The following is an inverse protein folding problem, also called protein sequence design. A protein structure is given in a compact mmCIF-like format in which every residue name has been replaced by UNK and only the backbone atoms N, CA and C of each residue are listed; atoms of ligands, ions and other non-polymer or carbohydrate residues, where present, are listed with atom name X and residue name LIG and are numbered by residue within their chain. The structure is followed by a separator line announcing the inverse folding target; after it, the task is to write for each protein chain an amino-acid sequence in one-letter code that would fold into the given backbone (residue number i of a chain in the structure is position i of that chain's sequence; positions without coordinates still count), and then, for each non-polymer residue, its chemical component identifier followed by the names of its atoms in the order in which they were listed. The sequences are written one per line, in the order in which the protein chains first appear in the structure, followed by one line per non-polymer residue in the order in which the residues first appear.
data_IF_859000058061
#
_entry.id   IF_859000058061
#
_cell.length_a   1.000
_cell.length_b   1.000
_cell.length_c   1.000
_cell.angle_alpha   90.00
_cell.angle_beta   90.00
_cell.angle_gamma   90.00
#
_symmetry.space_group_name_H-M   'P 1'
#
loop_
_entity.id
_entity.type
_entity.pdbx_description
1 polymer ?
#
# COMPACT_ATOMS: atom_id res chain seq x y z
N UNK A 1 -16.69 37.84 -9.99
CA UNK A 1 -14.94 36.87 -9.77
C UNK A 1 -15.08 36.01 -11.04
N UNK A 2 -13.76 36.43 -11.92
CA UNK A 2 -13.44 35.26 -13.06
C UNK A 2 -12.99 34.12 -12.59
N UNK A 3 -13.85 32.89 -13.05
CA UNK A 3 -13.14 31.66 -12.63
C UNK A 3 -11.80 31.16 -13.32
N UNK A 4 -10.70 30.94 -13.05
CA UNK A 4 -9.83 30.83 -13.68
C UNK A 4 -9.82 29.61 -14.50
N UNK A 5 -9.12 29.73 -15.73
CA UNK A 5 -9.17 28.89 -17.03
C UNK A 5 -8.71 27.26 -16.35
N UNK A 6 -9.14 26.27 -17.17
CA UNK A 6 -8.48 25.00 -16.32
C UNK A 6 -6.70 24.86 -16.76
N UNK A 7 -6.75 25.94 -17.88
CA UNK A 7 -4.97 25.55 -18.35
C UNK A 7 -4.29 25.99 -16.99
N UNK A 8 -5.39 27.41 -16.33
CA UNK A 8 -4.17 28.12 -15.45
C UNK A 8 -4.16 27.21 -14.04
N UNK A 9 -5.63 26.61 -13.68
CA UNK A 9 -5.45 26.10 -12.47
C UNK A 9 -4.60 25.17 -12.91
N UNK A 10 -4.35 23.83 -14.16
CA UNK A 10 -3.45 22.59 -14.25
C UNK A 10 -1.93 23.32 -14.54
N UNK A 11 -1.64 24.66 -14.92
CA UNK A 11 -0.39 24.79 -14.88
C UNK A 11 -0.14 25.04 -13.30
N UNK A 12 -0.70 26.11 -12.60
CA UNK A 12 -0.32 26.26 -11.02
C UNK A 12 -0.09 25.16 -10.08
N UNK A 13 -1.44 24.33 -10.48
CA UNK A 13 -1.39 22.92 -9.68
C UNK A 13 0.37 21.91 -10.44
N UNK A 14 0.91 21.68 -11.56
CA UNK A 14 1.94 21.02 -11.77
C UNK A 14 3.44 21.85 -11.00
N UNK A 15 2.82 23.00 -11.15
CA UNK A 15 4.11 24.10 -10.45
C UNK A 15 4.64 24.09 -8.50
N UNK A 16 3.81 24.29 -8.17
CA UNK A 16 3.40 23.16 -6.66
C UNK A 16 3.63 21.67 -6.58
N UNK A 17 3.07 20.74 -7.55
CA UNK A 17 3.90 19.67 -7.54
C UNK A 17 5.35 19.64 -7.95
N UNK A 18 5.82 20.21 -9.06
CA UNK A 18 7.17 20.12 -8.73
C UNK A 18 8.64 20.63 -7.94
N UNK A 19 7.58 21.48 -6.82
CA UNK A 19 7.99 22.35 -5.89
C UNK A 19 8.41 21.32 -4.71
N UNK A 20 7.15 20.46 -4.72
CA UNK A 20 6.55 19.74 -3.35
C UNK A 20 7.95 17.72 -3.77
N UNK A 21 7.90 17.65 -4.97
CA UNK A 21 8.48 16.26 -5.45
C UNK A 21 9.99 16.55 -6.04
N UNK A 22 9.99 17.66 -6.56
CA UNK A 22 11.52 17.80 -7.10
C UNK A 22 11.40 16.84 -8.84
N UNK A 23 12.75 15.90 -7.97
CA UNK A 23 12.78 14.82 -9.18
C UNK A 23 12.23 13.99 -9.00
N UNK A 24 11.43 13.64 -8.14
CA UNK A 24 10.64 11.90 -8.59
C UNK A 24 9.12 12.69 -9.28
N UNK A 25 8.87 13.92 -9.99
CA UNK A 25 7.89 13.91 -10.98
C UNK A 25 8.38 14.13 -12.07
N UNK A 26 7.92 13.67 -13.13
CA UNK A 26 7.41 13.63 -14.32
C UNK A 26 6.85 14.37 -15.63
N UNK A 27 7.04 15.40 -15.73
CA UNK A 27 5.89 16.04 -17.13
C UNK A 27 6.08 15.34 -18.47
N UNK A 28 5.16 14.74 -18.86
CA UNK A 28 5.29 13.95 -19.90
C UNK A 28 4.34 14.34 -21.15
N UNK A 29 3.91 15.59 -21.17
CA UNK A 29 3.77 16.51 -22.11
C UNK A 29 5.05 17.07 -23.05
N UNK A 30 4.88 17.30 -24.35
CA UNK A 30 5.74 17.62 -25.13
C UNK A 30 6.18 18.94 -24.89
N UNK A 31 7.78 19.38 -25.42
CA UNK A 31 7.66 20.67 -25.84
C UNK A 31 7.22 21.27 -26.90
N UNK A 32 5.73 21.82 -26.66
CA UNK A 32 5.14 21.93 -28.00
C UNK A 32 4.72 23.43 -28.29
N UNK A 33 4.26 23.96 -29.13
CA UNK A 33 3.66 25.73 -28.92
C UNK A 33 2.33 25.62 -28.33
N UNK A 34 1.38 24.75 -28.40
CA UNK A 34 -0.09 24.48 -28.20
C UNK A 34 -0.05 24.04 -26.63
N UNK A 35 -0.48 24.57 -25.63
CA UNK A 35 -0.95 23.96 -24.49
C UNK A 35 -1.78 22.39 -24.66
N UNK A 36 -1.66 21.55 -23.55
CA UNK A 36 -1.99 20.37 -23.73
C UNK A 36 -2.45 19.73 -21.92
N UNK A 37 -3.54 19.24 -21.91
CA UNK A 37 -3.93 18.61 -20.49
C UNK A 37 -2.67 18.08 -19.75
N UNK A 38 -2.68 18.26 -18.52
CA UNK A 38 -1.90 17.22 -17.52
C UNK A 38 -1.27 15.82 -17.79
N UNK A 39 -0.12 15.57 -18.44
CA UNK A 39 0.40 14.38 -18.29
C UNK A 39 1.59 13.60 -17.69
N UNK A 40 1.40 13.54 -16.08
CA UNK A 40 2.70 12.97 -15.30
C UNK A 40 2.65 11.74 -14.78
N UNK A 41 3.99 11.74 -14.29
CA UNK A 41 3.91 10.81 -13.46
C UNK A 41 4.70 11.03 -12.25
N UNK A 42 4.45 10.88 -10.93
CA UNK A 42 5.14 10.84 -9.66
C UNK A 42 5.64 9.41 -8.94
N UNK A 43 7.02 9.37 -8.54
CA UNK A 43 7.66 8.31 -7.74
C UNK A 43 7.09 8.61 -6.82
N UNK A 44 6.67 7.32 -5.63
CA UNK A 44 6.26 7.58 -4.56
C UNK A 44 6.88 6.81 -3.96
N UNK A 45 7.31 6.99 -2.76
CA UNK A 45 7.74 6.48 -1.55
C UNK A 45 6.99 6.29 -0.40
N UNK A 46 7.50 5.56 0.48
CA UNK A 46 6.50 5.19 2.07
C UNK A 46 6.91 6.89 2.80
N UNK A 47 5.91 7.76 2.91
CA UNK A 47 6.19 8.76 3.96
C UNK A 47 7.21 8.49 5.04
N UNK A 48 8.05 9.31 4.71
CA UNK A 48 9.34 9.34 5.58
C UNK A 48 9.44 9.23 7.27
N UNK A 49 8.68 8.87 7.85
CA UNK A 49 8.43 8.87 9.42
C UNK A 49 9.79 9.42 9.73
N UNK A 50 10.30 9.62 11.21
CA UNK A 50 11.30 10.29 11.86
C UNK A 50 12.10 8.75 12.14
N UNK A 51 11.45 8.08 12.15
CA UNK A 51 12.71 6.72 12.04
C UNK A 51 12.94 6.19 10.48
N UNK A 52 14.29 5.93 11.08
CA UNK A 52 15.24 5.13 9.73
C UNK A 52 14.80 3.78 8.98
N UNK A 53 13.44 3.91 8.92
CA UNK A 53 12.34 2.43 8.27
C UNK A 53 13.04 2.46 6.86
N UNK A 54 13.66 2.08 6.32
CA UNK A 54 13.83 1.37 4.72
C UNK A 54 12.87 1.35 4.32
N UNK A 55 13.01 1.81 2.93
CA UNK A 55 11.73 2.04 2.18
C UNK A 55 11.65 0.79 1.46
N UNK A 56 10.68 -0.39 1.58
CA UNK A 56 10.75 -1.59 0.70
C UNK A 56 9.27 -1.23 -0.33
N UNK A 57 8.54 -0.69 -0.24
CA UNK A 57 7.55 -0.63 -1.18
C UNK A 57 7.60 0.61 -1.90
N UNK A 58 7.09 0.94 -3.05
CA UNK A 58 7.37 2.01 -4.43
C UNK A 58 6.21 2.15 -5.24
N UNK A 59 5.73 2.85 -5.62
CA UNK A 59 4.95 3.04 -6.92
C UNK A 59 4.23 4.23 -7.54
N UNK A 60 4.76 4.31 -9.17
CA UNK A 60 4.88 5.31 -10.05
C UNK A 60 3.35 5.99 -9.86
N UNK A 61 2.50 6.46 -9.20
CA UNK A 61 1.23 7.67 -9.77
C UNK A 61 1.44 8.12 -11.36
N UNK A 62 0.92 7.58 -12.19
CA UNK A 62 0.61 8.22 -13.24
C UNK A 62 -1.01 8.62 -13.38
N UNK A 63 -1.02 10.34 -13.99
CA UNK A 63 -2.18 10.84 -13.78
C UNK A 63 -2.18 11.40 -15.40
N UNK A 64 -3.07 11.72 -15.88
CA UNK A 64 -3.64 11.97 -16.98
C UNK A 64 -5.16 12.36 -16.82
N UNK A 65 -4.93 13.84 -16.85
CA UNK A 65 -5.84 14.63 -17.33
C UNK A 65 -6.55 14.96 -18.59
N UNK A 66 -7.64 15.21 -18.43
CA UNK A 66 -8.51 15.66 -19.36
C UNK A 66 -8.69 17.49 -19.49
N UNK A 67 -8.78 18.01 -20.78
CA UNK A 67 -9.38 19.98 -20.89
C UNK A 67 -9.67 20.33 -20.14
N UNK A 68 -10.86 19.74 -19.29
CA UNK A 68 -11.53 20.24 -17.94
C UNK A 68 -11.33 20.01 -16.68
N UNK A 69 -10.29 19.14 -16.44
CA UNK A 69 -9.42 18.92 -14.93
C UNK A 69 -9.56 20.14 -14.73
N UNK A 70 -9.49 20.72 -12.69
CA UNK A 70 -10.40 19.35 -12.14
C UNK A 70 -11.90 19.16 -12.47
N UNK A 71 -12.68 20.01 -13.08
CA UNK A 71 -14.29 19.40 -13.04
C UNK A 71 -14.55 17.95 -13.56
N UNK A 72 -13.41 17.56 -14.31
CA UNK A 72 -13.83 16.36 -14.68
C UNK A 72 -12.39 15.48 -14.00
N UNK A 73 -12.62 14.09 -13.52
CA UNK A 73 -11.47 13.38 -12.72
C UNK A 73 -10.20 13.22 -13.79
N UNK A 74 -9.08 12.75 -12.96
CA UNK A 74 -8.09 12.06 -13.91
C UNK A 74 -8.24 11.41 -14.44
N UNK A 75 -7.57 10.71 -15.07
CA UNK A 75 -7.33 9.11 -15.46
C UNK A 75 -6.27 8.40 -14.54
N UNK A 76 -6.39 7.60 -13.56
CA UNK A 76 -5.41 7.13 -12.48
C UNK A 76 -4.62 5.81 -13.05
N UNK A 77 -3.36 5.96 -13.33
CA UNK A 77 -2.55 4.37 -13.20
C UNK A 77 -1.66 4.15 -12.10
N UNK A 78 -1.34 3.54 -11.77
CA UNK A 78 0.00 2.48 -11.00
C UNK A 78 0.33 1.54 -11.87
N UNK A 79 1.66 2.14 -11.63
CA UNK A 79 2.84 1.71 -12.44
C UNK A 79 3.82 1.04 -11.25
N UNK A 80 4.78 0.11 -12.16
CA UNK A 80 6.41 -0.32 -11.54
C UNK A 80 5.88 -0.45 -9.83
N UNK A 81 5.24 -0.71 -9.61
CA UNK A 81 4.84 -1.63 -8.48
C UNK A 81 5.92 -2.28 -7.54
N UNK A 82 7.02 -1.77 -6.51
CA UNK A 82 7.34 -3.30 -5.94
C UNK A 82 7.01 -2.97 -4.50
N UNK A 83 7.22 -4.30 -3.91
CA UNK A 83 6.71 -4.27 -2.24
C UNK A 83 5.27 -4.28 -2.41
N UNK A 84 4.51 -3.93 -3.26
CA UNK A 84 2.66 -4.11 -2.90
C UNK A 84 2.41 -5.68 -4.13
N UNK A 85 1.71 -6.39 -3.42
CA UNK A 85 0.83 -7.48 -4.20
C UNK A 85 -0.08 -6.33 -5.19
N UNK A 86 -0.63 -7.69 -6.20
CA UNK A 86 -1.56 -7.02 -6.81
C UNK A 86 -2.75 -6.33 -6.40
N UNK A 87 -3.23 -7.25 -5.17
CA UNK A 87 -4.53 -7.29 -4.33
C UNK A 87 -4.36 -5.68 -3.99
N UNK A 88 -3.16 -5.67 -3.70
CA UNK A 88 -3.32 -4.19 -2.36
C UNK A 88 -3.23 -3.25 -3.76
N UNK A 89 -2.39 -2.94 -4.74
CA UNK A 89 -2.24 -2.34 -5.86
C UNK A 89 -3.98 -1.95 -6.68
N UNK A 90 -4.77 -3.30 -6.66
CA UNK A 90 -5.95 -3.00 -6.80
C UNK A 90 -7.21 -2.60 -5.96
N UNK A 91 -6.37 -2.59 -4.59
CA UNK A 91 -7.51 -1.93 -3.72
C UNK A 91 -7.25 -0.15 -3.76
N UNK A 92 -5.90 0.03 -3.63
CA UNK A 92 -5.22 1.26 -3.56
C UNK A 92 -6.21 2.08 -5.03
N UNK A 93 -5.96 1.64 -6.03
CA UNK A 93 -6.47 1.70 -7.10
C UNK A 93 -7.70 2.74 -7.15
N UNK A 94 -9.09 1.46 -6.54
CA UNK A 94 -10.53 2.05 -6.38
C UNK A 94 -9.97 2.81 -5.02
N UNK A 95 -9.27 3.03 -4.72
CA UNK A 95 -9.46 3.87 -3.15
C UNK A 95 -8.94 5.50 -3.48
N UNK A 96 -7.89 5.45 -4.12
CA UNK A 96 -7.76 6.98 -5.48
C UNK A 96 -9.11 7.32 -6.85
N UNK A 97 -9.94 6.25 -7.07
CA UNK A 97 -11.09 6.62 -8.01
C UNK A 97 -12.16 7.45 -6.88
N UNK A 98 -12.41 6.61 -6.08
CA UNK A 98 -13.33 7.26 -4.99
C UNK A 98 -12.68 8.42 -4.61
N UNK A 99 -11.24 8.49 -4.03
CA UNK A 99 -10.98 9.97 -3.32
C UNK A 99 -10.82 10.70 -4.90
N UNK A 100 -10.71 11.03 -5.39
CA UNK A 100 -10.87 11.74 -6.67
C UNK A 100 -12.66 12.27 -7.29
N UNK A 101 -13.44 11.38 -6.90
CA UNK A 101 -14.89 11.58 -7.28
C UNK A 101 -14.95 12.42 -6.31
N UNK A 102 -14.53 12.00 -5.09
CA UNK A 102 -14.60 13.23 -3.84
C UNK A 102 -14.12 14.87 -3.83
N UNK A 103 -13.54 14.45 -4.55
CA UNK A 103 -12.17 15.85 -4.55
C UNK A 103 -12.71 16.35 -6.22
N UNK A 104 -13.82 16.23 -6.54
CA UNK A 104 -13.91 16.49 -8.13
C UNK A 104 -14.39 17.82 -7.97
N UNK A 105 -13.79 18.71 -9.25
CA UNK A 105 -14.51 20.39 -9.02
C UNK A 105 -12.91 21.03 -8.28
N UNK A 106 -12.17 20.35 -7.45
CA UNK A 106 -10.89 20.56 -7.05
C UNK A 106 -9.73 20.41 -7.61
N UNK A 107 -8.66 21.12 -7.78
CA UNK A 107 -7.07 20.44 -8.08
C UNK A 107 -6.83 19.17 -7.01
N UNK A 108 -6.79 18.21 -7.12
CA UNK A 108 -6.26 16.74 -6.25
C UNK A 108 -5.33 15.92 -6.43
N UNK A 109 -4.56 16.18 -7.36
CA UNK A 109 -3.12 15.24 -7.59
C UNK A 109 -2.18 15.31 -6.21
N UNK A 110 -2.14 16.29 -5.84
CA UNK A 110 -1.39 16.21 -4.42
C UNK A 110 -1.98 15.49 -3.24
N UNK A 111 -3.47 15.75 -2.97
CA UNK A 111 -4.31 14.94 -1.95
C UNK A 111 -3.86 13.25 -2.40
N UNK A 112 -4.17 12.90 -3.75
CA UNK A 112 -3.99 11.82 -4.02
C UNK A 112 -2.80 10.81 -4.23
N UNK A 113 -1.72 11.51 -4.04
CA UNK A 113 0.11 11.26 -3.78
C UNK A 113 -0.51 11.12 -2.57
N UNK A 114 -0.32 12.19 -1.53
CA UNK A 114 -0.80 12.01 0.15
C UNK A 114 -0.88 10.08 -0.03
N UNK A 115 -2.16 10.32 -0.33
CA UNK A 115 -3.14 8.78 0.35
C UNK A 115 -2.08 7.79 -0.31
N UNK A 116 -1.01 7.34 -1.63
CA UNK A 116 -0.64 6.93 -1.98
C UNK A 116 0.72 6.56 -0.84
N UNK A 117 1.65 7.51 -0.52
CA UNK A 117 2.05 7.68 0.51
C UNK A 117 2.02 7.27 1.89
N UNK A 118 1.03 7.37 2.14
CA UNK A 118 0.00 6.89 3.24
C UNK A 118 -0.13 5.28 3.53
N UNK A 119 -0.63 4.97 2.21
CA UNK A 119 -0.70 3.70 1.91
C UNK A 119 0.79 2.94 2.25
N UNK A 120 1.69 3.30 1.28
CA UNK A 120 2.26 2.56 0.94
C UNK A 120 3.67 2.63 2.58
N UNK A 121 3.01 3.72 3.21
CA UNK A 121 3.41 3.68 4.69
C UNK A 121 3.08 2.49 5.75
N UNK A 122 1.53 2.50 5.47
CA UNK A 122 0.76 1.24 6.20
C UNK A 122 1.44 -0.21 5.58
N UNK A 123 1.85 -0.22 4.85
CA UNK A 123 2.32 -1.49 4.04
C UNK A 123 4.07 -2.01 3.53
N UNK A 124 4.36 -1.09 4.09
CA UNK A 124 6.00 -1.19 4.02
C UNK A 124 6.78 -2.15 4.78
N UNK A 125 5.99 -3.52 4.97
CA UNK A 125 6.73 -4.60 5.35
C UNK A 125 7.99 -5.13 4.36
N UNK A 126 8.96 -5.37 4.97
CA UNK A 126 10.21 -6.26 4.44
C UNK A 126 9.88 -7.39 3.84
N UNK A 127 10.26 -7.54 2.47
CA UNK A 127 9.39 -8.43 1.79
C UNK A 127 10.19 -9.99 2.41
N UNK A 128 11.17 -10.05 3.57
CA UNK A 128 11.36 -11.32 4.32
C UNK A 128 10.14 -11.53 5.68
N UNK A 129 9.48 -10.24 5.56
CA UNK A 129 8.49 -10.94 6.70
C UNK A 129 7.49 -11.23 6.36
N UNK A 130 6.84 -12.26 5.24
CA UNK A 130 5.90 -13.36 4.89
C UNK A 130 6.42 -14.19 4.76
N UNK A 131 8.06 -14.65 4.61
CA UNK A 131 8.97 -15.92 5.14
C UNK A 131 9.07 -16.00 6.37
N UNK A 132 9.34 -15.07 6.92
CA UNK A 132 9.82 -14.97 8.48
C UNK A 132 8.63 -15.20 9.05
N UNK A 133 7.46 -14.84 8.81
CA UNK A 133 5.76 -14.96 9.49
C UNK A 133 5.60 -17.02 9.21
N UNK A 134 5.69 -17.04 8.32
CA UNK A 134 5.77 -18.44 7.84
C UNK A 134 6.67 -19.27 8.58
N UNK A 135 7.96 -19.04 8.66
CA UNK A 135 8.64 -19.75 9.71
C UNK A 135 8.19 -19.81 11.37
N UNK A 136 7.63 -18.45 11.65
CA UNK A 136 7.71 -18.14 12.85
C UNK A 136 6.17 -19.68 13.10
N UNK A 137 5.14 -19.48 11.98
CA UNK A 137 4.10 -20.16 12.19
C UNK A 137 4.44 -21.84 12.29
N UNK A 138 4.90 -22.03 11.64
CA UNK A 138 5.38 -23.29 11.17
C UNK A 138 6.23 -23.69 12.67
N UNK A 139 7.27 -23.15 12.93
CA UNK A 139 7.41 -23.10 14.52
C UNK A 139 6.37 -23.15 15.89
N UNK A 140 5.71 -22.61 15.61
CA UNK A 140 4.49 -22.24 16.48
C UNK A 140 3.77 -23.66 16.45
N UNK A 141 3.53 -23.96 15.60
CA UNK A 141 2.73 -25.15 15.02
C UNK A 141 3.22 -26.87 15.36
N UNK A 142 4.72 -26.61 15.31
CA UNK A 142 5.83 -27.50 15.77
C UNK A 142 5.46 -27.74 17.09
N UNK A 143 6.06 -26.89 17.54
CA UNK A 143 5.85 -26.89 19.16
C UNK A 143 4.46 -27.01 19.97
N UNK A 144 3.53 -27.11 19.47
CA UNK A 144 2.12 -27.17 19.75
C UNK A 144 1.91 -28.63 19.80
N UNK A 145 1.87 -29.16 18.72
CA UNK A 145 2.01 -30.62 18.33
C UNK A 145 3.11 -31.73 19.16
N UNK A 146 4.01 -31.13 19.24
CA UNK A 146 5.12 -31.58 20.59
C UNK A 146 4.50 -31.50 22.02
N UNK A 147 3.60 -30.83 21.93
CA UNK A 147 3.41 -30.55 23.77
C UNK A 147 2.12 -31.11 23.50
N UNK A 148 1.19 -31.52 22.69
CA UNK A 148 0.13 -32.26 22.54
C UNK A 148 0.02 -33.95 23.09
N UNK A 149 1.58 -34.00 22.06
CA UNK A 149 1.94 -35.25 21.96
C UNK A 149 2.15 -35.82 22.84
N UNK A 150 2.93 -35.20 24.11
CA UNK A 150 3.28 -35.26 25.35
C UNK A 150 2.49 -35.34 26.28
N UNK A 151 1.88 -34.57 26.39
CA UNK A 151 0.03 -34.77 27.56
C UNK A 151 -1.03 -35.77 27.30
N UNK A 152 -0.87 -36.22 25.74
CA UNK A 152 -1.40 -37.61 25.45
C UNK A 152 -0.76 -38.88 26.15
N UNK A 153 0.53 -38.56 25.97
CA UNK A 153 1.42 -39.82 26.18
C UNK A 153 1.59 -40.06 27.91
N UNK A 154 1.25 -38.76 28.91
CA UNK A 154 1.79 -38.74 30.34
C UNK A 154 -0.34 -39.31 30.53
N UNK A 155 -1.14 -38.87 29.82
CA UNK A 155 -2.40 -39.05 30.26
C UNK A 155 -2.64 -40.41 30.27
N UNK A 156 -2.40 -41.30 28.73
CA UNK A 156 -2.10 -42.81 29.14
C UNK A 156 -1.59 -43.54 29.40
N UNK A 157 -0.04 -42.65 30.41
CA UNK A 157 0.45 -43.77 31.62
C UNK A 157 -0.11 -43.41 32.80
N UNK A 158 -0.79 -42.45 32.89
CA UNK A 158 -1.60 -42.15 34.61
C UNK A 158 -2.75 -42.96 34.36
N UNK A 159 -3.68 -43.07 33.18
CA UNK A 159 -4.98 -44.08 32.84
C UNK A 159 -4.32 -45.32 32.95
N UNK A 160 -3.41 -46.24 32.04
CA UNK A 160 -2.76 -47.49 32.62
C UNK A 160 -2.05 -47.52 34.14
N UNK A 161 -1.41 -46.61 34.76
CA UNK A 161 -1.25 -46.66 36.08
C UNK A 161 -2.17 -47.14 37.38
N UNK A 162 -3.59 -46.40 36.80
CA UNK A 162 -4.78 -46.67 37.78
C UNK A 162 -5.46 -47.41 37.44
N UNK A 163 -5.63 -48.02 35.99
CA UNK A 163 -6.36 -49.16 36.04
C UNK A 163 -5.65 -50.34 37.17
N UNK A 164 -4.22 -50.53 36.48
CA UNK A 164 -3.44 -51.36 37.25
C UNK A 164 -3.33 -51.52 38.66
N UNK A 165 -3.55 -50.42 39.38
CA UNK A 165 -3.72 -50.09 41.03
C UNK A 165 -4.97 -51.33 40.85
N UNK A 166 -6.25 -50.57 40.51
CA UNK A 166 -7.99 -50.69 41.10
C UNK A 166 -7.68 -52.64 40.75
N UNK A 167 -7.16 -53.16 39.39
CA UNK A 167 -6.98 -54.86 39.25
C UNK A 167 -6.06 -55.47 40.48
N UNK A 168 -5.18 -54.76 41.15
CA UNK A 168 -5.08 -55.13 42.03
C UNK A 168 -5.21 -55.52 43.55
N UNK A 169 -6.35 -54.09 43.71
CA UNK A 169 -6.97 -53.95 45.01
C UNK A 169 -8.30 -55.15 45.03
N UNK A 170 -8.90 -55.54 44.25
CA UNK A 170 -10.19 -56.21 43.76
C UNK A 170 -10.01 -57.63 43.52
#
# INVERSE_FOLDING_TARGET
MSSESYKVRQENEIEVLKSIFGEEICDLRPEKRKWQPLNIIISLMPQKSMSLAEAYAQIDLHIICTDKYPDEVPNIQLENSKGLSHQQVAVLHNDLVQLAKQLQGEVMIFDLAQHVQIYLHEHNKPSYSSFYEEMVSRHQEKIKNEKLEKQLKEDKERQEATERHVRRQG
#
